data_IF_798482004053
#
_entry.id   IF_798482004053
#
_cell.length_a   1.000
_cell.length_b   1.000
_cell.length_c   1.000
_cell.angle_alpha   90.00
_cell.angle_beta   90.00
_cell.angle_gamma   90.00
#
_symmetry.space_group_name_H-M   'P 1'
#
loop_
_entity.id
_entity.type
_entity.pdbx_description
1 polymer ?
#
# COMPACT_ATOMS: atom_id res chain seq x y z
N UNK A 1 13.93 -16.67 20.54
CA UNK A 1 12.92 -17.32 19.24
C UNK A 1 11.68 -16.19 18.82
N UNK A 2 11.05 -15.82 19.41
CA UNK A 2 9.92 -14.50 19.28
C UNK A 2 10.36 -13.90 18.38
N UNK A 3 11.74 -12.93 18.26
CA UNK A 3 11.86 -12.32 16.84
C UNK A 3 11.44 -12.91 15.52
N UNK A 4 12.48 -13.95 15.72
CA UNK A 4 12.67 -14.43 14.24
C UNK A 4 10.66 -14.98 13.48
N UNK A 5 10.35 -14.80 14.91
CA UNK A 5 8.92 -15.47 14.51
C UNK A 5 8.01 -13.82 14.00
N UNK A 6 8.14 -12.96 14.25
CA UNK A 6 7.36 -11.68 13.78
C UNK A 6 7.80 -11.12 12.79
N UNK A 7 9.62 -11.20 12.47
CA UNK A 7 10.01 -11.22 10.82
C UNK A 7 9.40 -12.01 9.61
N UNK A 8 8.80 -13.69 10.01
CA UNK A 8 8.65 -14.30 9.46
C UNK A 8 7.13 -13.88 9.07
N UNK A 9 6.13 -12.91 10.05
CA UNK A 9 4.78 -12.90 10.03
C UNK A 9 4.70 -11.61 9.61
N UNK A 10 5.99 -10.55 9.63
CA UNK A 10 5.76 -9.59 8.95
C UNK A 10 5.78 -9.65 7.03
N UNK A 11 7.29 -10.81 6.82
CA UNK A 11 7.35 -11.05 4.99
C UNK A 11 5.79 -11.47 4.73
N UNK A 12 5.16 -12.05 5.76
CA UNK A 12 3.90 -12.88 5.12
C UNK A 12 2.94 -11.85 5.08
N UNK A 13 2.55 -11.16 5.48
CA UNK A 13 2.24 -9.95 5.68
C UNK A 13 2.39 -9.26 4.30
N UNK A 14 3.24 -8.79 3.93
CA UNK A 14 3.69 -8.31 2.62
C UNK A 14 3.94 -8.74 1.56
N UNK A 15 3.94 -9.94 1.38
CA UNK A 15 3.25 -11.13 0.46
C UNK A 15 2.03 -11.22 0.27
N UNK A 16 1.18 -11.39 1.65
CA UNK A 16 -0.25 -11.25 1.10
C UNK A 16 -0.72 -9.67 0.47
N UNK A 17 0.04 -8.87 0.95
CA UNK A 17 -0.39 -7.30 0.37
C UNK A 17 -0.06 -6.82 -1.01
N UNK A 18 0.93 -7.44 -1.39
CA UNK A 18 1.72 -7.74 -2.97
C UNK A 18 0.55 -8.72 -3.90
N UNK A 19 0.00 -9.66 -3.57
CA UNK A 19 -0.52 -10.55 -4.11
C UNK A 19 -2.30 -9.79 -4.19
N UNK A 20 -2.99 -8.90 -2.73
CA UNK A 20 -3.92 -8.28 -2.99
C UNK A 20 -3.69 -7.00 -4.09
N UNK A 21 -2.17 -6.05 -3.71
CA UNK A 21 -2.78 -5.49 -5.20
C UNK A 21 -2.82 -6.04 -6.56
N UNK A 22 -1.58 -6.82 -6.20
CA UNK A 22 -1.87 -7.29 -7.78
C UNK A 22 -3.16 -7.95 -8.58
N UNK A 23 -3.97 -8.58 -7.55
CA UNK A 23 -5.12 -9.23 -7.61
C UNK A 23 -6.23 -7.74 -7.86
N UNK A 24 -6.03 -6.74 -7.09
CA UNK A 24 -7.04 -5.26 -7.69
C UNK A 24 -6.66 -4.60 -9.24
N UNK A 25 -4.93 -4.93 -9.52
CA UNK A 25 -4.89 -3.98 -10.55
C UNK A 25 -5.20 -4.96 -11.53
N UNK A 26 -5.05 -6.57 -11.47
CA UNK A 26 -5.43 -7.44 -12.91
C UNK A 26 -6.74 -6.91 -12.72
N UNK A 27 -8.20 -6.96 -11.78
CA UNK A 27 -9.76 -6.93 -11.70
C UNK A 27 -10.16 -5.31 -12.73
N UNK A 28 -9.54 -4.23 -12.29
CA UNK A 28 -9.36 -3.22 -12.73
C UNK A 28 -9.23 -2.98 -14.38
N UNK A 29 -7.66 -3.79 -14.95
CA UNK A 29 -7.46 -4.25 -15.94
C UNK A 29 -8.85 -4.67 -16.70
N UNK A 30 -9.30 -5.90 -16.17
CA UNK A 30 -10.42 -6.79 -16.98
C UNK A 30 -11.31 -6.29 -17.27
N UNK A 31 -11.68 -4.83 -16.65
CA UNK A 31 -12.67 -4.60 -16.93
C UNK A 31 -12.31 -2.63 -17.81
N UNK A 32 -11.19 -3.11 -18.24
CA UNK A 32 -10.83 -2.07 -19.32
C UNK A 32 -10.60 -0.59 -18.76
N UNK A 33 -10.25 -0.99 -17.26
CA UNK A 33 -8.95 0.52 -16.61
C UNK A 33 -7.77 0.14 -16.40
N UNK A 34 -7.12 0.70 -17.48
CA UNK A 34 -5.57 0.21 -17.02
C UNK A 34 -5.11 1.79 -16.69
N UNK A 35 -3.55 2.00 -16.18
CA UNK A 35 -3.07 3.03 -15.53
C UNK A 35 -3.41 3.90 -14.56
N UNK A 36 -4.78 3.32 -13.84
CA UNK A 36 -5.44 3.95 -12.90
C UNK A 36 -4.60 3.45 -11.14
N UNK A 37 -3.82 4.06 -10.51
CA UNK A 37 -3.36 3.89 -9.36
C UNK A 37 -4.26 3.48 -8.25
N UNK A 38 -4.26 2.16 -7.82
CA UNK A 38 -4.98 1.80 -6.45
C UNK A 38 -3.71 2.11 -5.60
N UNK A 39 -4.34 2.45 -4.85
CA UNK A 39 -4.00 2.94 -3.54
C UNK A 39 -3.82 1.79 -1.99
N UNK A 40 -2.84 1.68 -1.14
CA UNK A 40 -3.41 0.79 -0.12
C UNK A 40 -2.27 0.59 1.07
N UNK A 41 -2.69 0.00 2.00
CA UNK A 41 -1.31 0.28 3.03
C UNK A 41 -1.19 -1.23 3.77
N UNK A 42 -0.01 -1.25 4.22
CA UNK A 42 0.11 -2.24 5.26
C UNK A 42 0.35 -1.93 6.28
N UNK A 43 -0.16 -1.93 7.86
CA UNK A 43 0.36 -1.84 9.00
C UNK A 43 0.30 -3.57 9.70
N UNK A 44 1.34 -2.78 10.85
CA UNK A 44 2.37 -3.71 11.64
C UNK A 44 2.07 -2.82 12.78
N UNK A 45 0.71 -3.01 13.86
CA UNK A 45 0.43 -2.29 15.04
C UNK A 45 0.02 -0.54 14.73
N UNK A 46 1.23 0.34 15.14
CA UNK A 46 1.06 1.62 14.70
C UNK A 46 1.78 2.07 14.11
N UNK A 47 2.52 0.86 13.29
CA UNK A 47 3.32 1.58 11.62
C UNK A 47 2.89 1.00 10.43
N UNK A 48 2.77 2.25 9.65
CA UNK A 48 1.96 2.30 8.56
C UNK A 48 2.34 2.21 7.14
N UNK A 49 2.63 1.55 6.41
CA UNK A 49 3.28 1.54 5.30
C UNK A 49 2.02 2.22 3.92
N UNK A 50 2.91 3.30 2.95
CA UNK A 50 1.56 2.72 1.64
C UNK A 50 2.36 2.30 0.75
N UNK A 51 1.24 1.80 0.06
CA UNK A 51 1.92 1.38 -1.44
C UNK A 51 0.67 1.69 -2.42
N UNK A 52 1.34 1.34 -3.13
CA UNK A 52 0.19 1.38 -5.16
C UNK A 52 0.72 1.12 -5.62
N UNK A 53 -0.48 0.21 -6.17
CA UNK A 53 -0.35 -0.53 -7.91
C UNK A 53 -1.47 -0.43 -8.98
N UNK A 54 -0.61 -0.50 -10.15
CA UNK A 54 -1.60 0.00 -11.62
C UNK A 54 -1.24 -1.56 -11.86
N UNK A 55 -1.80 -1.06 -13.62
CA UNK A 55 -1.73 -2.26 -14.66
C UNK A 55 -1.39 -1.48 -15.96
N UNK A 56 -0.38 -2.18 -16.24
CA UNK A 56 0.11 -1.22 -17.78
C UNK A 56 0.76 -2.30 -18.65
N UNK A 57 0.41 -2.38 -19.70
CA UNK A 57 0.90 -3.07 -21.36
C UNK A 57 1.14 -5.04 -20.49
N UNK A 58 -0.20 -4.97 -19.95
CA UNK A 58 -0.22 -6.62 -19.20
C UNK A 58 1.16 -6.91 -18.11
N UNK A 59 1.56 -5.60 -17.57
CA UNK A 59 2.56 -5.89 -16.37
C UNK A 59 1.65 -4.89 -15.03
N UNK A 60 1.97 -5.90 -14.19
CA UNK A 60 1.26 -5.17 -13.01
C UNK A 60 2.67 -4.18 -12.10
N UNK A 61 2.61 -3.17 -11.77
CA UNK A 61 3.52 -2.19 -11.29
C UNK A 61 2.67 -2.53 -9.57
N UNK A 62 3.74 -2.63 -9.08
CA UNK A 62 4.02 -2.32 -7.55
C UNK A 62 5.12 -1.12 -7.40
N UNK A 63 4.49 -0.33 -6.41
CA UNK A 63 5.62 0.61 -5.89
C UNK A 63 5.49 0.66 -4.51
N UNK A 64 6.26 -0.21 -3.80
CA UNK A 64 6.11 -0.40 -2.41
C UNK A 64 7.43 0.53 -2.17
N UNK A 65 7.23 1.93 -2.08
CA UNK A 65 8.11 2.61 -1.78
C UNK A 65 8.28 2.32 -0.22
N UNK A 66 9.91 1.54 0.13
CA UNK A 66 10.29 1.22 1.42
C UNK A 66 10.75 2.38 1.90
N UNK A 67 9.98 3.37 2.26
CA UNK A 67 10.51 5.18 2.54
C UNK A 67 9.39 5.52 3.23
N UNK A 68 8.21 5.42 2.93
CA UNK A 68 7.45 5.88 4.12
C UNK A 68 6.56 5.32 4.89
N UNK A 69 7.07 4.82 6.14
CA UNK A 69 6.52 4.41 7.45
C UNK A 69 5.63 5.61 8.32
N UNK A 70 4.45 5.24 8.88
CA UNK A 70 3.91 6.73 9.22
C UNK A 70 4.02 5.26 10.72
N UNK A 71 4.43 6.28 12.16
CA UNK A 71 4.07 5.53 13.45
C UNK A 71 2.74 6.60 13.73
N UNK A 72 1.84 6.21 13.60
CA UNK A 72 0.67 6.99 14.00
C UNK A 72 0.16 6.97 15.33
N UNK A 73 1.40 6.30 16.46
CA UNK A 73 0.92 6.31 17.86
C UNK A 73 1.43 8.26 18.21
N UNK A 74 2.21 8.99 17.04
CA UNK A 74 2.26 9.73 17.45
C UNK A 74 1.43 10.84 16.56
N UNK A 75 1.15 12.33 17.32
CA UNK A 75 0.84 12.98 17.17
C UNK A 75 1.30 13.72 15.16
N UNK A 76 2.44 13.73 15.30
CA UNK A 76 3.49 13.73 14.06
C UNK A 76 2.92 12.75 12.99
N UNK A 77 2.97 11.79 13.31
CA UNK A 77 2.33 10.22 12.11
C UNK A 77 1.79 10.46 11.98
N UNK A 78 0.10 10.66 12.82
CA UNK A 78 -1.10 10.46 12.56
C UNK A 78 -1.42 11.83 11.90
N UNK A 79 -1.11 13.29 12.20
CA UNK A 79 -0.73 14.08 11.45
C UNK A 79 -0.31 13.92 9.77
N UNK A 80 0.58 13.04 9.91
CA UNK A 80 1.27 12.83 8.01
C UNK A 80 0.49 12.35 7.50
N UNK A 81 0.10 11.05 8.41
CA UNK A 81 -1.06 9.71 7.73
C UNK A 81 -1.96 10.39 7.21
N UNK A 82 -2.60 11.17 8.33
CA UNK A 82 -3.75 12.05 7.55
C UNK A 82 -4.00 13.02 6.08
N UNK A 83 -2.69 13.88 6.57
CA UNK A 83 -2.34 14.64 5.03
C UNK A 83 -2.07 13.77 3.96
N UNK A 84 -1.56 12.95 4.19
CA UNK A 84 -1.28 12.06 2.67
C UNK A 84 -2.62 11.69 2.02
N UNK A 85 -3.55 10.73 3.12
CA UNK A 85 -4.75 10.39 2.93
C UNK A 85 -5.48 11.58 2.22
N UNK A 86 -5.53 12.79 2.74
CA UNK A 86 -6.39 13.97 1.90
C UNK A 86 -5.86 13.83 0.65
N UNK A 87 -4.55 13.68 0.68
CA UNK A 87 -3.75 13.98 -0.69
C UNK A 87 -4.30 13.04 -1.85
N UNK A 88 -4.18 11.65 -1.07
CA UNK A 88 -4.52 10.73 -2.28
C UNK A 88 -6.23 10.94 -2.77
N UNK A 89 -7.15 11.75 -1.51
CA UNK A 89 -8.39 11.69 -2.07
C UNK A 89 -8.52 12.92 -3.21
N UNK A 90 -8.03 13.70 -3.03
CA UNK A 90 -8.01 14.81 -4.36
C UNK A 90 -7.28 14.30 -5.30
N UNK A 91 -6.05 13.58 -5.35
CA UNK A 91 -5.56 12.80 -6.76
C UNK A 91 -6.75 11.85 -7.58
N UNK A 92 -7.27 11.27 -6.90
CA UNK A 92 -8.28 10.18 -7.28
C UNK A 92 -9.94 10.69 -7.49
N UNK A 93 -10.02 12.45 -7.66
CA UNK A 93 -11.21 13.07 -7.94
C UNK A 93 -10.90 13.78 -9.46
N UNK A 94 -9.49 13.90 -9.71
CA UNK A 94 -9.37 14.27 -11.36
C UNK A 94 -8.73 13.61 -12.02
#
# INVERSE_FOLDING_TARGET
MQYRQKDVDRITGEDQHRLCCTAAARFLESVGITEHPIFSFISDGPHVVLASAWAKDETVHIFERHLLSFDISTAIGAWHYATVLARIAIMAQN
#
